data_IF_239280085006
#
_entry.id   IF_239280085006
#
_cell.length_a   1.000
_cell.length_b   1.000
_cell.length_c   1.000
_cell.angle_alpha   90.00
_cell.angle_beta   90.00
_cell.angle_gamma   90.00
#
_symmetry.space_group_name_H-M   'P 1'
#
loop_
_entity.id
_entity.type
_entity.pdbx_description
1 polymer ?
#
# COMPACT_ATOMS: atom_id res chain seq x y z
N UNK A 1 30.54 -23.36 10.16
CA UNK A 1 30.45 -23.08 9.87
C UNK A 1 29.37 -22.07 9.91
N UNK A 2 28.82 -22.14 10.83
CA UNK A 2 27.68 -20.99 11.10
C UNK A 2 27.40 -19.78 10.55
N UNK A 3 28.60 -19.32 10.55
CA UNK A 3 28.88 -18.36 10.23
C UNK A 3 28.05 -17.83 9.14
N UNK A 4 27.76 -18.17 8.17
CA UNK A 4 26.99 -18.04 7.34
C UNK A 4 25.75 -17.46 7.48
N UNK A 5 25.25 -18.44 8.34
CA UNK A 5 24.13 -17.96 8.95
C UNK A 5 23.77 -16.41 9.20
N UNK A 6 24.53 -16.06 10.01
CA UNK A 6 25.09 -14.73 10.51
C UNK A 6 24.84 -13.93 9.73
N UNK A 7 25.26 -14.35 8.89
CA UNK A 7 25.62 -12.93 7.54
C UNK A 7 24.68 -13.02 6.92
N UNK A 8 23.11 -13.08 7.12
CA UNK A 8 22.17 -13.51 6.55
C UNK A 8 21.61 -12.30 6.94
N UNK A 9 21.44 -12.00 8.20
CA UNK A 9 20.86 -11.70 9.14
C UNK A 9 20.61 -10.88 8.93
N UNK A 10 21.51 -10.06 8.96
CA UNK A 10 21.60 -8.65 8.71
C UNK A 10 20.93 -8.12 7.79
N UNK A 11 20.96 -7.56 7.48
CA UNK A 11 20.36 -7.20 6.44
C UNK A 11 19.15 -6.93 7.78
N UNK A 12 18.96 -5.92 7.67
CA UNK A 12 18.04 -5.59 8.46
C UNK A 12 16.93 -5.45 7.72
N UNK A 13 15.54 -5.89 7.95
CA UNK A 13 14.44 -5.86 7.64
C UNK A 13 14.02 -5.19 6.47
N UNK A 14 14.36 -3.90 6.88
CA UNK A 14 14.53 -2.38 5.87
C UNK A 14 14.87 -2.91 4.63
N UNK A 15 16.19 -3.04 4.56
CA UNK A 15 16.98 -3.11 3.72
C UNK A 15 16.56 -3.79 2.48
N UNK A 16 15.63 -5.20 2.92
CA UNK A 16 15.62 -5.90 2.17
C UNK A 16 13.85 -6.26 1.44
N UNK A 17 13.57 -4.89 2.42
CA UNK A 17 11.75 -4.83 1.95
C UNK A 17 11.19 -4.51 0.66
N UNK A 18 10.43 -4.88 0.22
CA UNK A 18 9.74 -4.69 -0.82
C UNK A 18 9.21 -3.51 -0.69
N UNK A 19 9.30 -2.85 -2.35
CA UNK A 19 8.54 -1.35 -2.10
C UNK A 19 7.25 -1.11 -2.87
N UNK A 20 6.30 -0.12 -1.92
CA UNK A 20 5.30 -0.28 -2.36
C UNK A 20 5.13 0.64 -3.19
N UNK A 21 4.66 1.10 -4.62
CA UNK A 21 4.75 2.56 -5.12
C UNK A 21 3.56 2.90 -5.61
N UNK A 22 3.84 4.16 -5.69
CA UNK A 22 2.90 4.94 -6.26
C UNK A 22 1.57 4.28 -7.05
N UNK A 23 2.14 3.54 -8.17
CA UNK A 23 1.85 2.62 -9.48
C UNK A 23 1.27 1.75 -9.14
N UNK A 24 1.70 0.70 -7.66
CA UNK A 24 0.76 -0.18 -7.30
C UNK A 24 -0.03 0.16 -6.80
N UNK A 25 -0.55 0.95 -6.00
CA UNK A 25 -1.74 1.33 -5.58
C UNK A 25 -2.56 2.10 -6.18
N UNK A 26 -2.32 2.93 -7.09
CA UNK A 26 -2.95 3.62 -8.66
C UNK A 26 -3.57 2.15 -9.25
N UNK A 27 -2.87 1.46 -9.56
CA UNK A 27 -3.62 0.35 -10.35
C UNK A 27 -4.71 -0.55 -9.12
N UNK A 28 -4.56 -0.76 -8.02
CA UNK A 28 -5.16 -1.42 -7.48
C UNK A 28 -6.78 -0.61 -7.27
N UNK A 29 -6.78 0.76 -7.16
CA UNK A 29 -7.80 1.54 -7.21
C UNK A 29 -8.09 1.66 -8.61
N UNK A 30 -7.49 1.41 -9.85
CA UNK A 30 -8.21 1.44 -10.79
C UNK A 30 -8.82 0.13 -11.03
N UNK A 31 -8.79 -0.99 -10.79
CA UNK A 31 -9.24 -1.94 -10.54
C UNK A 31 -10.33 -2.29 -9.91
N UNK A 32 -10.56 -1.07 -9.09
CA UNK A 32 -11.81 -1.15 -8.20
C UNK A 32 -12.69 -0.26 -8.96
N UNK A 33 -12.14 0.69 -9.22
CA UNK A 33 -12.88 1.47 -10.51
C UNK A 33 -13.66 0.76 -11.60
N UNK A 34 -12.88 -0.46 -12.18
CA UNK A 34 -13.25 -0.96 -13.44
C UNK A 34 -14.23 -2.11 -13.08
N UNK A 35 -14.33 -2.51 -11.63
CA UNK A 35 -14.92 -3.45 -11.11
C UNK A 35 -14.68 -4.59 -11.31
N UNK A 36 -13.25 -4.81 -11.47
CA UNK A 36 -12.35 -6.37 -11.04
C UNK A 36 -11.85 -6.12 -9.74
N UNK A 37 -12.21 -5.34 -9.06
CA UNK A 37 -11.90 -5.84 -7.86
C UNK A 37 -13.26 -5.04 -6.52
N UNK A 38 -13.52 -5.59 -5.85
CA UNK A 38 -14.25 -5.13 -5.06
C UNK A 38 -13.78 -3.94 -3.56
N UNK A 39 -14.72 -3.42 -2.93
CA UNK A 39 -14.02 -2.74 -1.66
C UNK A 39 -14.07 -4.18 -0.68
N UNK A 40 -14.23 -4.85 -0.25
CA UNK A 40 -13.69 -5.63 0.10
C UNK A 40 -12.34 -5.91 -0.07
N UNK A 41 -11.78 -6.53 -1.17
CA UNK A 41 -10.97 -7.11 -1.54
C UNK A 41 -9.85 -5.59 -1.66
N UNK A 42 -10.32 -4.30 -1.86
CA UNK A 42 -9.68 -3.34 -2.07
C UNK A 42 -8.67 -2.86 -0.38
N UNK A 43 -10.00 -3.11 0.56
CA UNK A 43 -9.66 -2.73 1.95
C UNK A 43 -8.84 -3.84 2.27
N UNK A 44 -8.85 -4.97 1.97
CA UNK A 44 -8.10 -6.20 2.69
C UNK A 44 -6.64 -5.83 1.69
N UNK A 45 -6.54 -5.56 0.72
CA UNK A 45 -5.36 -5.19 0.53
C UNK A 45 -4.42 -4.19 0.92
N UNK A 46 -4.92 -2.85 1.18
CA UNK A 46 -4.43 -1.76 1.88
C UNK A 46 -4.01 -2.42 2.92
N UNK A 47 -5.16 -3.10 4.21
CA UNK A 47 -4.23 -3.34 5.12
C UNK A 47 -3.35 -3.95 5.31
N UNK A 48 -3.08 -5.08 4.19
CA UNK A 48 -1.95 -6.08 4.25
C UNK A 48 -0.83 -4.87 4.31
N UNK A 49 -1.16 -4.31 2.84
CA UNK A 49 0.52 -3.69 3.08
C UNK A 49 1.05 -2.41 3.98
N UNK A 50 -0.39 -1.82 4.77
CA UNK A 50 -0.51 -1.57 6.16
C UNK A 50 0.44 -2.31 7.10
N UNK A 51 0.17 -2.99 7.51
CA UNK A 51 0.51 -4.04 8.24
C UNK A 51 1.76 -4.67 8.03
N UNK A 52 2.08 -4.88 6.58
CA UNK A 52 4.00 -5.06 6.51
C UNK A 52 4.39 -4.11 6.33
N UNK A 53 3.91 -2.50 6.01
CA UNK A 53 5.09 -1.22 6.08
C UNK A 53 5.11 -1.39 7.79
N UNK A 54 4.31 -1.27 8.66
CA UNK A 54 4.55 -1.24 10.37
C UNK A 54 5.17 -2.38 10.33
N UNK A 55 5.67 -3.37 10.08
CA UNK A 55 6.24 -4.80 10.39
C UNK A 55 7.88 -4.47 9.45
N UNK A 56 7.97 -4.01 9.34
CA UNK A 56 9.08 -3.50 8.17
C UNK A 56 9.70 -4.29 7.19
N UNK A 57 8.58 -5.11 6.80
CA UNK A 57 8.41 -6.02 5.14
C UNK A 57 8.57 -5.69 4.11
N UNK A 58 7.82 -3.84 3.96
CA UNK A 58 7.40 -3.23 2.94
C UNK A 58 7.61 -2.10 3.26
N UNK A 59 8.08 -1.13 2.65
CA UNK A 59 8.30 0.45 2.84
C UNK A 59 7.79 1.34 1.36
N UNK A 60 7.62 2.30 1.61
CA UNK A 60 6.45 3.29 0.58
C UNK A 60 7.67 3.82 -0.14
N UNK A 61 7.85 4.08 -1.49
CA UNK A 61 8.05 4.74 -2.44
C UNK A 61 8.59 5.96 -2.08
N UNK A 62 10.91 6.14 -1.92
CA UNK A 62 10.68 7.30 -1.58
C UNK A 62 10.41 8.38 -2.24
N UNK A 63 9.83 9.31 -1.44
CA UNK A 63 9.51 10.76 -2.09
C UNK A 63 7.95 10.64 -2.24
N UNK A 64 7.22 9.68 -2.30
CA UNK A 64 5.87 9.12 -1.84
C UNK A 64 5.39 8.80 -0.51
N UNK A 65 6.10 8.99 0.08
CA UNK A 65 5.84 8.13 1.44
C UNK A 65 4.27 8.78 1.84
N UNK A 66 4.34 9.83 2.18
CA UNK A 66 3.03 10.30 2.54
C UNK A 66 1.84 10.28 2.03
N UNK A 67 2.02 10.70 0.88
CA UNK A 67 1.18 10.33 0.04
C UNK A 67 0.17 8.89 0.16
N UNK A 68 1.28 8.11 -0.20
CA UNK A 68 0.94 6.48 -0.24
C UNK A 68 0.52 6.30 1.14
N UNK A 69 0.94 6.77 2.16
CA UNK A 69 0.60 6.15 3.71
C UNK A 69 -0.92 7.22 3.89
N UNK A 70 -0.96 8.26 3.25
CA UNK A 70 -2.65 8.59 3.61
C UNK A 70 -3.44 7.72 3.14
N UNK A 71 -3.17 7.41 1.32
CA UNK A 71 -4.09 6.77 0.49
C UNK A 71 -4.31 5.61 1.34
N UNK A 72 -3.55 4.65 1.89
CA UNK A 72 -3.57 3.32 2.18
C UNK A 72 -4.45 3.40 3.29
N UNK A 73 -4.12 4.35 4.32
CA UNK A 73 -5.20 4.42 5.82
C UNK A 73 -6.68 4.93 5.29
N UNK A 74 -7.02 5.31 4.01
CA UNK A 74 -7.92 5.41 3.76
C UNK A 74 -8.65 4.44 2.92
N UNK A 75 -7.91 3.64 1.79
CA UNK A 75 -8.59 3.02 1.57
C UNK A 75 -8.87 1.42 2.47
N UNK A 76 -7.98 1.21 3.63
CA UNK A 76 -8.08 0.53 4.69
C UNK A 76 -9.35 0.02 4.99
N UNK A 77 -10.37 1.53 5.00
CA UNK A 77 -11.42 1.45 5.84
C UNK A 77 -12.78 1.04 4.85
N UNK A 78 -12.11 1.24 3.27
CA UNK A 78 -13.41 1.39 2.23
C UNK A 78 -14.33 0.21 2.50
N UNK A 79 -14.40 -1.11 3.15
CA UNK A 79 -15.35 -1.61 3.14
C UNK A 79 -16.36 -1.79 4.00
N UNK A 80 -16.02 -0.27 5.07
CA UNK A 80 -16.77 0.03 6.20
C UNK A 80 -17.80 0.87 5.69
N UNK A 81 -19.49 0.65 5.71
CA UNK A 81 -20.27 1.48 4.63
C UNK A 81 -19.96 3.44 5.54
N UNK A 82 -19.46 3.54 6.80
CA UNK A 82 -19.77 4.99 6.82
C UNK A 82 -18.29 5.15 6.40
N UNK A 83 -17.01 4.65 6.01
CA UNK A 83 -15.61 5.47 5.93
C UNK A 83 -15.50 4.79 4.11
N UNK A 84 -16.93 4.74 3.49
CA UNK A 84 -16.68 3.97 2.03
C UNK A 84 -16.63 5.03 1.00
N UNK A 85 -15.37 4.96 -0.06
CA UNK A 85 -15.31 5.99 -0.83
C UNK A 85 -15.91 5.77 -2.23
N UNK A 86 -16.02 6.94 -2.91
CA UNK A 86 -17.34 6.68 -3.95
C UNK A 86 -16.25 7.04 -5.11
N UNK A 87 -16.93 6.72 -6.46
CA UNK A 87 -15.76 6.78 -7.69
C UNK A 87 -15.22 8.11 -7.58
N UNK A 88 -15.60 9.30 -7.44
CA UNK A 88 -14.91 10.71 -7.40
C UNK A 88 -13.84 10.64 -6.35
N UNK A 89 -13.85 10.24 -5.25
CA UNK A 89 -12.79 10.55 -4.28
C UNK A 89 -11.59 9.46 -4.73
N UNK A 90 -12.14 8.08 -5.07
CA UNK A 90 -11.23 7.32 -5.51
C UNK A 90 -10.22 8.01 -6.45
N UNK A 91 -10.99 8.59 -7.58
CA UNK A 91 -10.40 9.39 -8.45
C UNK A 91 -9.27 10.34 -8.33
N UNK A 92 -9.58 10.86 -7.12
CA UNK A 92 -9.12 12.15 -6.80
C UNK A 92 -7.31 11.53 -5.98
N UNK A 93 -8.02 10.09 -5.24
CA UNK A 93 -6.78 9.73 -4.93
C UNK A 93 -5.68 9.39 -5.86
N UNK A 94 -6.43 8.96 -7.21
CA UNK A 94 -5.24 8.56 -8.13
C UNK A 94 -4.55 9.83 -8.87
N UNK A 95 -5.35 10.36 -9.14
CA UNK A 95 -4.61 11.95 -9.20
C UNK A 95 -3.46 12.44 -8.17
N UNK A 96 -3.96 12.30 -7.03
CA UNK A 96 -2.94 12.93 -6.10
C UNK A 96 -1.77 12.21 -5.90
N UNK A 97 -1.44 10.75 -6.37
CA UNK A 97 -0.61 10.33 -5.97
C UNK A 97 0.35 10.36 -7.60
N UNK A 98 -0.41 10.36 -8.80
CA UNK A 98 0.33 11.36 -9.89
C UNK A 98 1.28 12.23 -9.58
N UNK A 99 0.65 12.94 -8.56
CA UNK A 99 1.56 14.09 -8.52
C UNK A 99 2.44 14.32 -7.88
N UNK A 100 3.01 13.45 -7.04
CA UNK A 100 4.10 13.19 -6.36
C UNK A 100 5.47 12.44 -6.76
#
# INVERSE_FOLDING_TARGET
MIKAMSEHLPATAKERARVVTRAAVIERIEARLAGSLDDMALAAWAFDRFYAEELGGEQYEAGAEAAIANTIDALMFDDDPSFRLNEEELRAMIAQLGKV
#
